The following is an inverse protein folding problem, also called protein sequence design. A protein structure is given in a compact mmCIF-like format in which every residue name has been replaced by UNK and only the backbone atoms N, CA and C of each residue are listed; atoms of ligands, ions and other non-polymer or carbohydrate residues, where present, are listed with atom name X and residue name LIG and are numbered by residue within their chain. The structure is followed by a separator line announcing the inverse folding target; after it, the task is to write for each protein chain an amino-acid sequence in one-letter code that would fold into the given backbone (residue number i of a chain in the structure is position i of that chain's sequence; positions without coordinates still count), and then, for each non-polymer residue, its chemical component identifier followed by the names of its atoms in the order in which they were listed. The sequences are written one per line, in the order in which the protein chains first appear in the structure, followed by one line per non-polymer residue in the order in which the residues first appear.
data_IF_985992801998
#
_entry.id   IF_985992801998
#
_cell.length_a   1.000
_cell.length_b   1.000
_cell.length_c   1.000
_cell.angle_alpha   90.00
_cell.angle_beta   90.00
_cell.angle_gamma   90.00
#
_symmetry.space_group_name_H-M   'P 1'
#
loop_
_entity.id
_entity.type
_entity.pdbx_description
1 polymer ?
#
# COMPACT_ATOMS: atom_id res chain seq x y z
N UNK A 1 53.31 24.30 13.11
CA UNK A 1 51.98 25.32 12.91
C UNK A 1 51.02 24.15 11.76
N UNK A 2 49.89 24.20 12.27
CA UNK A 2 48.78 23.11 11.83
C UNK A 2 48.11 23.88 10.59
N UNK A 3 47.82 23.70 9.36
CA UNK A 3 47.18 22.65 9.52
C UNK A 3 46.48 21.94 7.52
N UNK A 4 46.29 20.74 7.45
CA UNK A 4 45.79 20.21 6.05
C UNK A 4 44.32 20.65 6.25
N UNK A 5 43.09 20.79 5.01
CA UNK A 5 41.98 20.66 4.99
C UNK A 5 42.03 20.33 3.39
N UNK A 6 41.97 19.28 3.37
CA UNK A 6 40.88 18.53 2.08
C UNK A 6 39.74 18.53 2.18
N UNK A 7 39.17 19.16 1.21
CA UNK A 7 37.51 19.08 1.17
C UNK A 7 36.95 17.93 0.86
N UNK A 8 36.34 17.31 1.97
CA UNK A 8 35.77 15.81 0.93
C UNK A 8 34.06 16.27 -0.08
N UNK A 9 33.74 15.93 -0.76
CA UNK A 9 32.93 16.15 -1.94
C UNK A 9 31.99 15.06 -1.13
N UNK A 10 30.73 15.91 -0.57
CA UNK A 10 29.42 15.29 -0.72
C UNK A 10 29.13 14.55 -1.97
N UNK A 11 28.76 13.02 -1.88
CA UNK A 11 28.08 12.39 -2.61
C UNK A 11 26.61 12.54 -1.97
N UNK A 12 25.60 12.93 -2.79
CA UNK A 12 24.08 12.85 -2.39
C UNK A 12 23.93 11.23 -2.33
N UNK A 13 23.46 10.74 -1.36
CA UNK A 13 23.11 9.53 -1.91
C UNK A 13 21.38 9.19 -2.23
N UNK A 14 20.99 9.39 -3.27
CA UNK A 14 19.08 9.69 -3.39
C UNK A 14 18.78 8.43 -2.64
N UNK A 15 18.05 8.28 -1.64
CA UNK A 15 16.93 7.52 -1.09
C UNK A 15 15.85 7.07 -1.73
N UNK A 16 16.12 6.57 -2.81
CA UNK A 16 14.29 6.11 -3.64
C UNK A 16 13.71 5.26 -2.23
N UNK A 17 12.43 6.26 -1.84
CA UNK A 17 11.54 5.46 -1.14
C UNK A 17 11.00 5.13 -2.03
N UNK A 18 10.36 3.84 -2.12
CA UNK A 18 9.94 2.85 -2.97
C UNK A 18 8.84 2.41 -2.17
N UNK A 19 7.25 2.87 -2.29
CA UNK A 19 6.40 2.16 -1.72
C UNK A 19 5.60 1.65 -2.82
N UNK A 20 5.06 0.50 -2.22
CA UNK A 20 4.11 -0.21 -3.67
C UNK A 20 2.70 0.12 -3.08
N UNK A 21 2.04 1.69 -3.38
CA UNK A 21 0.91 2.19 -3.77
C UNK A 21 -0.13 1.35 -4.91
N UNK A 22 -0.13 0.31 -4.87
CA UNK A 22 -1.01 -0.76 -6.35
C UNK A 22 -2.17 -0.32 -6.16
N UNK A 23 -2.17 0.14 -7.33
CA UNK A 23 -3.82 0.96 -7.90
C UNK A 23 -4.55 -0.55 -8.84
N UNK A 24 -5.70 -1.23 -8.61
CA UNK A 24 -6.27 -1.87 -8.95
C UNK A 24 -6.91 -1.21 -10.21
N UNK A 25 -6.68 -1.86 -11.49
CA UNK A 25 -7.71 -0.96 -12.68
C UNK A 25 -8.54 -2.20 -13.13
N UNK A 26 -9.74 -3.01 -12.94
CA UNK A 26 -10.03 -3.87 -13.53
C UNK A 26 -10.46 -3.44 -14.66
N UNK A 27 -9.85 -3.91 -16.15
CA UNK A 27 -10.53 -4.17 -17.36
C UNK A 27 -11.30 -5.49 -17.82
N UNK A 28 -12.39 -5.46 -17.69
CA UNK A 28 -13.20 -6.54 -18.73
C UNK A 28 -13.18 -6.70 -19.79
N UNK A 29 -12.57 -8.58 -20.50
CA UNK A 29 -13.20 -8.43 -21.69
C UNK A 29 -12.99 -10.00 -21.66
N UNK A 30 -14.81 -10.69 -21.98
CA UNK A 30 -14.47 -11.79 -22.13
C UNK A 30 -14.57 -12.54 -23.31
N UNK A 31 -14.70 -13.95 -23.33
CA UNK A 31 -14.54 -15.12 -24.36
C UNK A 31 -13.73 -15.35 -25.62
N UNK A 32 -12.99 -16.78 -25.34
CA UNK A 32 -12.94 -17.52 -26.48
C UNK A 32 -11.96 -18.10 -26.95
N UNK A 33 -12.61 -19.56 -26.10
CA UNK A 33 -11.86 -20.99 -26.27
C UNK A 33 -10.23 -21.74 -26.35
N UNK A 34 -10.41 -23.03 -25.84
CA UNK A 34 -9.40 -23.58 -26.07
C UNK A 34 -9.62 -24.40 -27.10
N UNK A 35 -7.93 -24.93 -27.52
CA UNK A 35 -7.74 -26.54 -27.30
C UNK A 35 -6.46 -26.50 -26.74
N UNK A 36 -5.99 -27.26 -25.44
CA UNK A 36 -4.93 -28.65 -25.03
C UNK A 36 -3.87 -28.71 -25.88
N UNK A 37 -2.74 -28.70 -25.11
CA UNK A 37 -2.10 -30.13 -24.43
C UNK A 37 -0.59 -29.59 -23.94
N UNK A 38 -0.56 -30.39 -23.18
CA UNK A 38 0.70 -31.15 -22.23
C UNK A 38 1.59 -30.16 -21.95
N UNK A 39 1.85 -29.43 -20.35
CA UNK A 39 2.96 -29.73 -19.53
C UNK A 39 2.24 -29.88 -18.32
N UNK A 40 3.15 -30.78 -17.37
CA UNK A 40 3.19 -31.08 -16.01
C UNK A 40 3.45 -29.78 -15.27
N UNK A 41 2.61 -28.61 -15.36
CA UNK A 41 2.65 -27.65 -14.00
C UNK A 41 3.11 -28.13 -12.65
N UNK A 42 3.89 -27.90 -11.83
CA UNK A 42 3.85 -28.56 -10.73
C UNK A 42 3.15 -28.27 -9.78
N UNK A 43 2.54 -28.99 -9.16
CA UNK A 43 1.28 -29.11 -8.67
C UNK A 43 1.15 -28.01 -7.09
N UNK A 44 0.96 -27.35 -7.49
CA UNK A 44 1.48 -26.32 -5.90
C UNK A 44 0.43 -26.92 -5.52
N UNK A 45 0.98 -27.62 -3.69
CA UNK A 45 -0.05 -28.44 -2.72
C UNK A 45 -1.21 -27.49 -2.63
N UNK A 46 -2.54 -28.27 -2.54
CA UNK A 46 -3.39 -27.74 -2.19
C UNK A 46 -3.15 -27.33 -1.19
N UNK A 47 -3.70 -26.09 -0.23
CA UNK A 47 -3.86 -25.50 0.63
C UNK A 47 -4.61 -26.18 2.00
N UNK A 48 -4.10 -26.16 3.34
CA UNK A 48 -4.90 -26.79 3.98
C UNK A 48 -6.08 -26.31 4.67
N UNK A 49 -7.01 -27.10 4.51
CA UNK A 49 -8.31 -26.73 6.00
C UNK A 49 -8.76 -25.56 6.01
N UNK A 50 -7.53 -25.54 7.07
CA UNK A 50 -7.51 -24.05 8.28
C UNK A 50 -6.85 -22.89 7.21
N UNK A 51 -5.70 -23.00 6.41
CA UNK A 51 -5.43 -22.10 5.38
C UNK A 51 -6.50 -21.63 4.58
N UNK A 52 -7.44 -22.46 3.88
CA UNK A 52 -8.92 -21.72 3.16
C UNK A 52 -9.51 -21.54 3.68
N UNK A 53 -9.83 -21.80 5.15
CA UNK A 53 -11.35 -20.89 5.70
C UNK A 53 -10.24 -19.56 6.43
N UNK A 54 -8.87 -19.32 6.67
CA UNK A 54 -8.48 -18.44 6.72
C UNK A 54 -8.54 -16.99 5.46
N UNK A 55 -8.64 -17.71 4.06
CA UNK A 55 -8.62 -17.11 2.71
C UNK A 55 -10.07 -16.52 2.75
N UNK A 56 -10.88 -17.59 3.03
CA UNK A 56 -12.48 -17.13 3.00
C UNK A 56 -13.08 -15.65 3.94
N UNK A 57 -11.89 -16.11 5.53
CA UNK A 57 -12.48 -14.73 6.14
C UNK A 57 -11.94 -13.41 5.91
N UNK A 58 -11.24 -14.03 4.96
CA UNK A 58 -10.14 -12.41 4.90
C UNK A 58 -10.66 -11.65 3.69
N UNK A 59 -11.33 -12.65 2.79
CA UNK A 59 -12.16 -12.44 1.61
C UNK A 59 -13.60 -11.93 1.78
N UNK A 60 -14.03 -12.15 2.96
CA UNK A 60 -15.52 -11.64 3.64
C UNK A 60 -15.48 -10.72 4.13
N UNK A 61 -13.95 -10.04 5.13
CA UNK A 61 -13.82 -9.21 5.71
C UNK A 61 -13.44 -8.01 5.07
N UNK A 62 -12.91 -7.91 3.89
CA UNK A 62 -13.32 -6.75 2.67
C UNK A 62 -14.53 -6.68 2.38
N UNK A 63 -15.67 -7.50 2.19
CA UNK A 63 -17.19 -7.84 2.17
C UNK A 63 -17.79 -6.79 3.11
N UNK A 64 -17.47 -7.28 4.22
CA UNK A 64 -18.09 -7.07 5.23
C UNK A 64 -17.72 -5.34 5.98
N UNK A 65 -16.64 -5.57 5.79
CA UNK A 65 -15.82 -3.70 5.68
C UNK A 65 -16.66 -2.64 4.81
N UNK A 66 -16.58 -2.84 3.54
CA UNK A 66 -16.95 -3.06 2.30
C UNK A 66 -18.54 -2.09 2.87
N UNK A 67 -19.46 -2.93 2.81
CA UNK A 67 -20.68 -2.95 3.22
C UNK A 67 -21.30 -2.07 4.53
N UNK A 68 -20.38 -1.89 5.48
CA UNK A 68 -20.00 -0.94 6.82
C UNK A 68 -20.65 0.35 6.01
N UNK A 69 -20.24 0.58 4.83
CA UNK A 69 -21.05 2.24 4.40
C UNK A 69 -19.59 3.01 4.34
N UNK A 70 -18.85 3.16 6.00
CA UNK A 70 -18.01 4.40 6.24
C UNK A 70 -17.26 3.99 7.08
N UNK A 71 -16.07 4.61 7.57
CA UNK A 71 -15.05 3.61 8.61
C UNK A 71 -14.07 5.34 8.40
N UNK A 72 -13.30 5.43 9.56
CA UNK A 72 -12.68 6.38 10.35
C UNK A 72 -11.48 5.30 10.58
N UNK A 73 -10.24 5.81 10.09
CA UNK A 73 -8.70 5.22 9.72
C UNK A 73 -8.01 6.18 10.82
N UNK A 74 -6.73 5.10 11.29
CA UNK A 74 -5.42 5.50 11.97
C UNK A 74 -4.48 5.09 11.13
N UNK A 75 -3.51 6.15 10.70
CA UNK A 75 -2.13 5.26 10.13
C UNK A 75 -1.04 6.05 10.91
N UNK A 76 -0.59 4.83 10.61
CA UNK A 76 1.16 4.84 11.27
C UNK A 76 2.28 4.02 10.54
N UNK A 77 3.09 5.18 10.11
CA UNK A 77 4.04 4.35 9.09
C UNK A 77 5.62 4.51 10.29
N UNK A 78 6.15 4.01 9.97
CA UNK A 78 7.17 4.31 11.21
C UNK A 78 8.98 3.15 10.49
N UNK A 79 9.96 3.20 11.28
CA UNK A 79 11.03 2.40 10.57
C UNK A 79 12.21 3.11 10.09
N UNK A 80 13.17 2.76 9.17
CA UNK A 80 14.40 3.14 8.95
C UNK A 80 14.01 4.32 7.74
N UNK A 81 12.80 3.59 6.53
CA UNK A 81 12.38 4.58 5.77
C UNK A 81 11.65 5.94 6.43
N UNK A 82 11.58 6.09 7.53
CA UNK A 82 11.44 7.75 8.15
C UNK A 82 12.05 8.09 8.97
N UNK A 83 13.21 8.98 8.78
CA UNK A 83 14.74 8.69 9.32
C UNK A 83 14.19 10.29 10.32
N UNK A 84 13.33 11.12 10.12
CA UNK A 84 12.77 11.96 10.68
C UNK A 84 11.69 11.49 11.91
N UNK A 85 11.59 10.24 12.24
CA UNK A 85 10.16 10.19 12.73
C UNK A 85 9.06 9.79 12.18
N UNK A 86 8.25 9.18 13.01
CA UNK A 86 7.14 8.22 12.53
C UNK A 86 6.24 9.33 11.92
N UNK A 87 5.12 8.59 10.37
CA UNK A 87 4.16 9.60 9.89
C UNK A 87 3.26 9.04 10.28
N UNK A 88 2.14 9.94 10.94
CA UNK A 88 0.95 9.31 11.89
C UNK A 88 0.18 9.95 10.95
N UNK A 89 -1.19 9.64 10.82
CA UNK A 89 -2.32 10.16 10.55
C UNK A 89 -3.75 9.85 10.97
N UNK A 90 -4.61 10.43 10.43
CA UNK A 90 -6.38 10.09 10.65
C UNK A 90 -7.20 10.39 9.69
N UNK A 91 -7.98 9.92 9.26
CA UNK A 91 -8.78 10.40 8.20
C UNK A 91 -9.94 9.56 8.02
N UNK A 92 -11.24 9.90 7.42
CA UNK A 92 -12.63 8.59 7.15
C UNK A 92 -12.57 8.33 5.35
N UNK A 93 -13.13 7.21 5.31
CA UNK A 93 -13.51 7.14 4.21
C UNK A 93 -15.13 6.22 3.64
N UNK A 94 -15.45 6.79 2.85
CA UNK A 94 -16.65 6.22 2.21
C UNK A 94 -16.81 4.94 1.17
N UNK A 95 -17.22 3.91 1.51
CA UNK A 95 -16.88 2.51 0.48
C UNK A 95 -17.86 2.84 -0.16
N UNK A 96 -18.95 3.55 -0.46
CA UNK A 96 -20.16 3.82 -1.47
C UNK A 96 -20.04 4.42 -2.57
N UNK A 97 -19.20 5.20 -2.26
CA UNK A 97 -18.56 6.49 -3.45
C UNK A 97 -16.95 6.16 -3.94
N UNK A 98 -16.34 5.41 -2.41
CA UNK A 98 -15.11 5.32 -2.94
C UNK A 98 -14.26 7.18 -2.19
N UNK A 99 -14.95 7.69 -1.59
CA UNK A 99 -14.52 9.16 -1.27
C UNK A 99 -13.61 8.58 -0.02
N UNK A 100 -12.34 9.74 0.48
CA UNK A 100 -11.81 9.24 1.18
C UNK A 100 -11.33 11.12 1.65
N UNK A 101 -11.08 11.18 2.94
CA UNK A 101 -9.99 12.37 3.30
C UNK A 101 -8.90 11.91 4.44
N UNK A 102 -7.70 12.11 4.40
CA UNK A 102 -6.86 11.75 5.14
C UNK A 102 -5.62 12.92 5.35
N UNK A 103 -5.21 12.73 6.18
CA UNK A 103 -4.67 14.02 7.29
C UNK A 103 -3.02 13.01 8.07
N UNK A 104 -2.11 13.71 7.02
CA UNK A 104 -0.90 12.77 7.57
C UNK A 104 -0.21 14.16 7.82
N UNK A 105 0.23 13.18 9.68
CA UNK A 105 1.36 14.42 9.73
C UNK A 105 3.13 13.98 9.07
N UNK A 106 3.80 14.55 8.89
CA UNK A 106 4.80 14.06 8.61
C UNK A 106 5.92 14.62 8.63
N UNK A 107 6.99 14.54 9.56
CA UNK A 107 8.17 14.84 10.29
C UNK A 107 8.98 15.92 9.19
N UNK A 108 9.26 16.94 9.44
CA UNK A 108 9.57 17.92 8.82
C UNK A 108 9.11 18.45 7.63
N UNK A 109 7.97 17.80 7.11
CA UNK A 109 7.39 18.59 5.94
C UNK A 109 5.71 18.83 6.68
N UNK A 110 5.70 18.81 8.00
CA UNK A 110 4.19 19.61 8.62
C UNK A 110 2.68 18.31 7.95
N UNK A 111 1.78 19.33 8.15
CA UNK A 111 0.46 18.40 7.73
C UNK A 111 0.30 18.20 5.90
N UNK A 112 -0.01 17.13 5.35
CA UNK A 112 -0.29 16.90 4.31
C UNK A 112 -1.74 16.52 4.22
N UNK A 113 -2.61 17.24 3.65
CA UNK A 113 -4.15 16.63 3.54
C UNK A 113 -4.36 15.96 2.22
N UNK A 114 -5.17 14.92 2.11
CA UNK A 114 -4.98 14.17 0.74
C UNK A 114 -6.71 14.06 0.60
N UNK A 115 -8.04 14.10 -0.40
CA UNK A 115 -8.83 13.51 -0.38
C UNK A 115 -8.69 13.08 -2.13
N UNK A 116 -9.69 11.91 -1.69
CA UNK A 116 -10.05 11.32 -2.86
C UNK A 116 -11.87 11.96 -3.40
N UNK A 117 -12.16 12.11 -4.74
CA UNK A 117 -13.29 12.37 -4.19
C UNK A 117 -13.81 12.08 -6.41
N UNK A 118 -14.11 11.10 -6.61
CA UNK A 118 -14.84 10.65 -8.22
C UNK A 118 -13.89 9.96 -8.73
N UNK A 119 -12.85 9.28 -7.47
CA UNK A 119 -11.22 8.51 -8.43
C UNK A 119 -10.58 9.41 -8.69
N UNK A 120 -10.25 10.38 -8.47
CA UNK A 120 -8.97 11.54 -8.36
C UNK A 120 -8.83 12.15 -6.93
N UNK A 121 -7.46 12.04 -6.49
CA UNK A 121 -6.54 12.49 -5.61
C UNK A 121 -6.30 13.87 -5.53
N UNK A 122 -6.61 14.49 -4.99
CA UNK A 122 -6.26 15.73 -5.02
C UNK A 122 -5.56 15.81 -3.29
N UNK A 123 -4.14 16.20 -3.40
CA UNK A 123 -3.21 16.80 -2.44
C UNK A 123 -2.88 18.23 -1.99
N UNK A 124 -3.83 18.70 -0.69
CA UNK A 124 -3.56 20.08 -0.14
C UNK A 124 -1.60 20.58 0.42
N UNK A 125 -1.27 21.48 -0.78
CA UNK A 125 0.38 21.98 -1.18
C UNK A 125 0.37 22.70 0.67
N UNK A 126 1.19 22.29 1.71
CA UNK A 126 1.75 23.04 2.45
C UNK A 126 2.05 24.64 1.92
N UNK A 127 1.25 25.27 3.18
CA UNK A 127 1.79 26.59 2.69
C UNK A 127 3.23 27.15 2.24
N UNK A 128 4.17 26.61 2.87
CA UNK A 128 5.62 26.71 3.13
C UNK A 128 6.00 26.57 1.16
N UNK A 129 5.52 25.48 0.98
CA UNK A 129 5.47 25.13 -0.92
C UNK A 129 4.60 25.84 -1.81
N UNK A 130 3.61 26.30 -1.03
CA UNK A 130 2.52 26.99 -2.08
C UNK A 130 2.86 28.37 -3.14
N UNK A 131 3.93 28.76 -2.31
CA UNK A 131 4.68 30.01 -3.50
C UNK A 131 5.42 29.44 -4.59
N UNK A 132 6.07 28.06 -4.32
CA UNK A 132 6.87 27.83 -5.39
C UNK A 132 6.32 27.25 -6.27
N UNK A 133 4.65 27.27 -6.29
CA UNK A 133 4.00 26.13 -7.54
C UNK A 133 3.29 27.44 -8.55
N UNK A 134 3.85 27.35 -9.73
CA UNK A 134 2.93 28.31 -11.33
C UNK A 134 1.26 28.17 -10.39
N UNK A 135 1.80 29.61 -10.60
CA UNK A 135 -0.01 30.34 -9.92
C UNK A 135 -0.43 29.99 -8.64
N UNK A 136 0.56 29.79 -7.43
CA UNK A 136 0.14 29.66 -6.13
C UNK A 136 -1.08 29.14 -5.39
N UNK A 137 -1.22 27.94 -6.58
CA UNK A 137 -2.54 26.83 -6.34
C UNK A 137 -2.57 25.98 -4.74
N UNK A 138 -3.47 26.12 -4.01
CA UNK A 138 -3.14 25.22 -2.43
C UNK A 138 -3.04 23.79 -2.48
N UNK A 139 -3.69 23.37 -4.02
CA UNK A 139 -3.72 21.85 -4.24
C UNK A 139 -3.37 21.45 -5.60
N UNK A 140 -2.92 20.26 -5.39
CA UNK A 140 -2.46 19.15 -6.64
C UNK A 140 -3.57 18.39 -7.06
N UNK A 141 -3.96 18.11 -8.74
CA UNK A 141 -4.98 17.21 -8.98
C UNK A 141 -4.25 16.51 -9.20
N UNK A 142 -4.31 14.76 -8.89
CA UNK A 142 -3.67 13.77 -9.71
C UNK A 142 -5.05 12.44 -10.10
N UNK A 143 -4.94 12.47 -11.66
CA UNK A 143 -5.81 11.46 -11.87
C UNK A 143 -4.97 10.28 -11.91
N UNK A 144 -5.65 9.24 -11.29
CA UNK A 144 -4.18 8.00 -10.85
C UNK A 144 -4.14 7.21 -12.30
N UNK A 145 -5.04 7.18 -13.21
CA UNK A 145 -5.37 6.46 -14.53
C UNK A 145 -4.45 7.62 -15.65
N UNK A 146 -4.33 9.02 -15.67
CA UNK A 146 -3.32 9.67 -16.18
C UNK A 146 -1.92 9.06 -16.00
N UNK A 147 -1.92 9.00 -14.57
CA UNK A 147 -0.68 8.85 -13.48
C UNK A 147 0.11 7.71 -14.11
N UNK A 148 -0.77 6.39 -14.10
CA UNK A 148 -0.33 5.03 -14.26
C UNK A 148 0.26 4.39 -15.27
N UNK A 149 0.72 5.51 -16.13
CA UNK A 149 2.32 5.73 -17.32
C UNK A 149 3.35 7.12 -16.96
N UNK A 150 3.25 7.48 -16.27
CA UNK A 150 3.97 8.96 -16.36
C UNK A 150 4.70 8.87 -15.34
N UNK A 151 6.38 8.73 -15.17
CA UNK A 151 7.15 9.22 -13.98
C UNK A 151 7.03 10.80 -13.80
N UNK A 152 6.24 10.49 -12.64
CA UNK A 152 5.50 11.99 -12.15
C UNK A 152 7.12 12.53 -11.44
N UNK A 153 7.79 13.12 -12.15
CA UNK A 153 9.41 13.41 -12.25
C UNK A 153 9.14 14.26 -10.46
N UNK A 154 9.64 13.49 -9.49
CA UNK A 154 10.84 14.15 -8.01
C UNK A 154 10.51 14.60 -7.41
N UNK A 155 9.33 15.53 -7.33
CA UNK A 155 9.08 16.54 -6.18
C UNK A 155 7.94 16.25 -5.31
N UNK A 156 7.30 14.94 -5.84
CA UNK A 156 6.02 14.37 -4.40
C UNK A 156 6.72 13.05 -4.15
N UNK A 157 6.92 13.09 -2.65
CA UNK A 157 7.60 11.63 -2.53
C UNK A 157 6.08 10.55 -3.09
N UNK A 158 6.77 9.78 -3.94
CA UNK A 158 6.21 8.87 -5.24
C UNK A 158 5.46 7.68 -4.33
N UNK A 159 5.30 7.98 -3.40
CA UNK A 159 4.46 6.74 -2.49
C UNK A 159 3.14 7.29 -1.47
N UNK A 160 3.44 7.86 -1.27
CA UNK A 160 2.42 8.71 0.10
C UNK A 160 1.53 9.71 -0.39
N UNK A 161 0.99 9.32 -1.82
CA UNK A 161 -0.14 10.71 -2.11
C UNK A 161 -1.26 10.43 -2.42
N UNK A 162 -1.83 8.90 -2.32
CA UNK A 162 -2.41 8.53 -2.76
C UNK A 162 -3.18 6.98 -2.77
N UNK A 163 -2.63 6.46 -1.83
CA UNK A 163 -3.14 5.17 -1.29
C UNK A 163 -4.79 4.82 -1.18
N UNK A 164 -5.67 5.10 -1.81
CA UNK A 164 -6.67 4.92 -1.75
C UNK A 164 -7.07 4.05 -0.62
N UNK A 165 -7.56 4.10 0.72
CA UNK A 165 -7.58 3.56 1.46
C UNK A 165 -8.68 2.29 1.24
N UNK A 166 -9.52 2.09 0.80
CA UNK A 166 -10.51 1.06 0.25
C UNK A 166 -9.23 0.08 -0.64
N UNK A 167 -8.34 0.05 -1.50
CA UNK A 167 -7.11 -0.72 -2.13
C UNK A 167 -6.63 -1.51 -1.43
N UNK A 168 -6.41 -0.70 -0.12
CA UNK A 168 -5.53 -1.42 0.65
C UNK A 168 -6.69 -2.96 1.37
N UNK A 169 -8.03 -2.40 1.78
CA UNK A 169 -8.70 -3.70 2.11
C UNK A 169 -8.93 -4.77 0.68
N UNK A 170 -8.55 -4.19 -0.71
CA UNK A 170 -9.04 -5.07 -1.59
C UNK A 170 -7.96 -5.42 -1.84
N UNK A 171 -6.78 -5.62 -1.08
CA UNK A 171 -5.57 -7.23 -1.14
C UNK A 171 -6.27 -8.06 -0.43
N UNK A 172 -6.75 -7.93 0.49
CA UNK A 172 -7.69 -8.74 1.65
C UNK A 172 -8.29 -10.01 0.24
N UNK A 173 -8.37 -9.65 -0.41
CA UNK A 173 -9.27 -10.66 -1.45
C UNK A 173 -7.89 -11.46 -2.20
N UNK A 174 -6.96 -10.84 -1.92
CA UNK A 174 -5.93 -11.62 -3.33
C UNK A 174 -4.88 -12.24 -2.00
N UNK A 175 -5.24 -12.18 -1.37
CA UNK A 175 -4.14 -13.01 -0.06
C UNK A 175 -4.97 -14.26 -0.23
N UNK A 176 -4.23 -15.08 -1.08
CA UNK A 176 -4.42 -16.28 -1.28
C UNK A 176 -3.91 -17.59 -0.73
N UNK A 177 -3.93 -19.01 -0.23
CA UNK A 177 -2.51 -19.67 0.28
C UNK A 177 -2.76 -19.91 1.40
N UNK A 178 -2.00 -19.43 2.31
CA UNK A 178 -1.25 -19.49 3.33
C UNK A 178 -2.06 -18.22 4.21
N UNK A 179 -2.65 -18.71 5.03
CA UNK A 179 -3.61 -17.59 6.02
C UNK A 179 -3.70 -18.36 6.76
N UNK A 180 -2.79 -17.89 8.14
CA UNK A 180 -3.04 -19.03 9.15
C UNK A 180 -3.58 -17.63 10.35
N UNK A 181 -4.44 -18.06 11.30
CA UNK A 181 -4.94 -18.12 12.13
C UNK A 181 -3.92 -17.58 13.87
N UNK A 182 -3.82 -16.88 14.22
CA UNK A 182 -2.30 -16.48 15.36
C UNK A 182 -3.43 -16.61 16.88
N UNK A 183 -4.66 -16.32 16.62
CA UNK A 183 -5.61 -16.66 17.88
C UNK A 183 -6.51 -14.93 18.27
N UNK A 184 -6.90 -14.62 19.36
CA UNK A 184 -7.54 -13.26 19.78
C UNK A 184 -7.01 -12.08 20.52
N UNK A 185 -6.96 -11.31 19.88
CA UNK A 185 -6.59 -9.66 20.39
C UNK A 185 -7.50 -8.62 20.58
N UNK A 186 -7.73 -7.81 21.22
CA UNK A 186 -8.59 -6.62 21.55
C UNK A 186 -7.67 -5.69 20.58
N UNK A 187 -8.69 -4.77 19.57
CA UNK A 187 -8.04 -4.11 18.75
C UNK A 187 -9.20 -2.30 19.23
N UNK A 188 -8.49 -1.78 20.33
CA UNK A 188 -9.36 -0.33 20.78
C UNK A 188 -10.58 -1.12 21.32
N UNK A 189 -10.91 -2.21 22.08
CA UNK A 189 -11.64 -2.57 22.90
C UNK A 189 -12.60 -3.20 22.34
N UNK A 190 -11.96 -3.57 21.39
CA UNK A 190 -13.44 -4.50 20.48
C UNK A 190 -12.24 -5.97 20.44
N UNK A 191 -12.97 -7.26 20.44
CA UNK A 191 -12.42 -8.26 20.32
C UNK A 191 -12.67 -8.36 18.69
N UNK A 192 -11.07 -9.33 18.09
CA UNK A 192 -10.55 -9.72 17.19
C UNK A 192 -10.35 -10.96 17.39
N UNK A 193 -10.35 -11.45 16.09
CA UNK A 193 -9.40 -12.82 15.11
C UNK A 193 -8.50 -12.26 14.66
N UNK A 194 -6.83 -12.55 15.37
CA UNK A 194 -5.55 -12.50 14.14
C UNK A 194 -5.37 -13.34 13.46
N UNK A 195 -5.20 -12.74 12.10
CA UNK A 195 -4.79 -13.65 10.89
C UNK A 195 -3.23 -12.71 10.12
N UNK A 196 -2.53 -14.04 10.21
CA UNK A 196 -1.55 -13.91 9.44
C UNK A 196 -1.22 -14.51 7.92
N UNK A 197 -1.34 -13.31 7.14
CA UNK A 197 -1.28 -14.18 5.72
C UNK A 197 0.23 -13.82 4.85
N UNK A 198 0.22 -14.38 4.04
CA UNK A 198 1.46 -13.79 2.85
C UNK A 198 1.19 -13.19 1.88
N UNK A 199 1.72 -12.01 1.10
CA UNK A 199 1.47 -11.74 -0.19
C UNK A 199 2.35 -11.90 -1.26
N UNK A 200 2.20 -12.90 -1.94
CA UNK A 200 3.34 -12.61 -3.47
C UNK A 200 3.63 -11.03 -4.22
N UNK A 201 4.87 -11.05 -4.28
CA UNK A 201 4.61 -9.78 -4.26
C UNK A 201 5.08 -9.54 -5.82
N UNK A 202 4.74 -10.01 -6.65
CA UNK A 202 4.47 -10.69 -8.01
C UNK A 202 3.50 -10.63 -8.55
N UNK A 203 2.54 -11.29 -7.78
CA UNK A 203 0.90 -11.11 -8.31
C UNK A 203 0.65 -10.09 -7.60
N UNK A 204 0.92 -9.18 -6.99
CA UNK A 204 0.55 -8.03 -6.65
C UNK A 204 0.77 -6.43 -7.54
N UNK A 205 2.52 -6.94 -7.91
CA UNK A 205 2.99 -5.92 -8.79
C UNK A 205 2.06 -5.91 -10.10
N UNK A 206 2.07 -7.19 -10.44
CA UNK A 206 1.36 -7.13 -12.24
C UNK A 206 -0.58 -6.74 -11.77
N UNK A 207 -1.13 -7.55 -10.74
CA UNK A 207 -2.45 -6.79 -10.55
C UNK A 207 -2.02 -4.88 -10.56
N UNK A 208 -1.29 -4.51 -10.60
CA UNK A 208 -1.49 -2.94 -10.43
C UNK A 208 -0.42 -2.24 -11.88
N UNK A 209 -0.43 -3.85 -12.92
CA UNK A 209 0.23 -3.13 -14.18
C UNK A 209 1.42 -2.90 -14.12
N UNK A 210 2.40 -3.05 -13.06
CA UNK A 210 3.79 -3.63 -13.49
C UNK A 210 4.37 -4.55 -14.36
N UNK A 211 4.92 -4.32 -15.26
CA UNK A 211 5.71 -5.05 -16.34
C UNK A 211 6.61 -6.26 -15.46
N UNK A 212 7.53 -7.26 -16.22
CA UNK A 212 8.44 -7.77 -15.85
C UNK A 212 9.61 -7.34 -14.86
N UNK A 213 9.98 -6.35 -15.55
CA UNK A 213 10.87 -5.45 -15.20
C UNK A 213 11.29 -4.69 -14.26
N UNK A 214 9.81 -4.36 -13.63
CA UNK A 214 9.56 -3.32 -12.66
C UNK A 214 9.18 -4.24 -11.24
N UNK A 215 8.63 -5.22 -11.92
CA UNK A 215 8.37 -6.60 -10.83
C UNK A 215 9.73 -7.17 -10.14
N UNK A 216 10.90 -7.46 -11.01
CA UNK A 216 12.25 -7.76 -10.22
C UNK A 216 12.96 -6.86 -9.77
N UNK A 217 12.55 -5.51 -10.04
CA UNK A 217 13.59 -4.56 -9.72
C UNK A 217 12.59 -4.21 -8.09
N UNK A 218 11.73 -4.55 -8.23
CA UNK A 218 10.66 -4.39 -6.87
C UNK A 218 11.39 -5.62 -5.73
N UNK A 219 11.40 -7.24 -6.21
CA UNK A 219 11.77 -8.36 -5.59
C UNK A 219 13.15 -8.24 -5.19
N UNK A 220 13.79 -7.62 -6.13
CA UNK A 220 15.39 -7.73 -6.38
C UNK A 220 15.47 -6.77 -4.87
N UNK A 221 14.84 -4.82 -5.31
CA UNK A 221 15.19 -4.14 -4.11
C UNK A 221 15.11 -4.74 -2.49
N UNK A 222 13.88 -5.52 -2.18
CA UNK A 222 12.93 -5.87 -1.20
C UNK A 222 13.54 -7.08 -0.67
N UNK A 223 14.64 -7.68 -1.37
CA UNK A 223 15.47 -9.13 -1.29
C UNK A 223 14.81 -10.47 -1.23
N UNK A 224 13.09 -10.13 -1.38
CA UNK A 224 12.14 -11.12 -1.10
C UNK A 224 11.26 -10.93 -2.12
N UNK A 225 10.38 -12.15 -2.24
CA UNK A 225 9.08 -12.59 -3.44
C UNK A 225 8.23 -12.65 -2.62
N UNK A 226 7.67 -12.69 -1.29
CA UNK A 226 6.80 -12.15 -0.46
C UNK A 226 6.79 -11.66 0.72
N UNK A 227 5.95 -10.91 1.40
CA UNK A 227 5.80 -9.89 2.42
C UNK A 227 4.52 -10.37 3.33
N UNK A 228 4.84 -10.72 4.90
CA UNK A 228 3.80 -10.81 5.90
C UNK A 228 2.78 -9.87 5.68
N UNK A 229 1.59 -9.84 5.91
CA UNK A 229 0.38 -8.85 6.17
C UNK A 229 -0.78 -10.03 7.64
N UNK A 230 -0.64 -8.66 8.22
CA UNK A 230 -1.08 -9.29 9.26
C UNK A 230 -2.87 -8.60 9.60
N UNK A 231 -3.89 -9.16 10.06
CA UNK A 231 -5.26 -8.59 10.21
C UNK A 231 -5.57 -8.75 11.34
N UNK A 232 -6.54 -8.26 11.63
CA UNK A 232 -7.55 -8.28 12.55
C UNK A 232 -9.01 -8.22 12.18
N UNK A 233 -9.51 -9.26 12.50
CA UNK A 233 -11.10 -9.23 11.97
C UNK A 233 -12.19 -9.95 13.57
N UNK A 234 -13.50 -8.30 13.43
CA UNK A 234 -13.82 -8.67 14.53
C UNK A 234 -15.28 -9.70 14.62
N UNK A 235 -15.97 -9.77 15.66
CA UNK A 235 -17.08 -10.58 15.28
C UNK A 235 -18.16 -10.65 13.94
N UNK A 236 -18.25 -9.16 13.74
CA UNK A 236 -19.17 -8.88 12.49
C UNK A 236 -18.46 -9.00 10.99
N UNK A 237 -16.98 -9.79 11.16
CA UNK A 237 -16.13 -9.94 10.10
C UNK A 237 -15.61 -8.27 9.62
N UNK A 238 -15.95 -7.37 10.31
CA UNK A 238 -14.95 -6.33 9.74
C UNK A 238 -13.48 -5.86 10.25
N UNK A 239 -12.74 -5.71 9.18
CA UNK A 239 -11.37 -5.12 9.44
C UNK A 239 -11.19 -4.27 10.86
N UNK A 240 -9.86 -4.55 11.81
CA UNK A 240 -10.15 -3.55 12.70
C UNK A 240 -8.91 -2.79 12.37
N UNK A 241 -7.61 -3.51 12.12
CA UNK A 241 -6.62 -3.18 12.03
C UNK A 241 -5.79 -4.49 10.67
N UNK A 242 -4.58 -3.12 9.76
CA UNK A 242 -4.22 -4.10 9.55
C UNK A 242 -2.67 -3.49 9.56
N UNK A 243 -1.34 -4.91 9.71
CA UNK A 243 -0.12 -4.63 9.62
C UNK A 243 0.34 -4.91 8.29
N UNK A 244 1.62 -4.10 7.89
CA UNK A 244 2.76 -4.60 7.42
C UNK A 244 3.90 -4.77 7.68
N UNK A 245 4.81 -5.19 7.65
CA UNK A 245 6.20 -5.03 8.06
C UNK A 245 7.29 -5.16 6.80
N UNK A 246 7.80 -4.14 6.32
CA UNK A 246 8.38 -4.29 5.07
C UNK A 246 9.91 -4.17 5.31
N UNK A 247 10.59 -5.44 4.86
CA UNK A 247 11.93 -4.62 5.19
C UNK A 247 12.71 -4.22 4.34
N UNK A 248 13.61 -3.10 5.46
CA UNK A 248 14.03 -2.35 4.67
C UNK A 248 15.55 -2.85 4.08
N UNK A 249 16.33 -2.73 2.03
CA UNK A 249 17.29 -3.60 1.88
C UNK A 249 18.81 -2.47 2.63
N UNK A 250 19.65 -3.79 3.53
CA UNK A 250 20.95 -3.25 3.75
C UNK A 250 21.24 -2.55 2.46
N UNK A 251 21.97 -1.23 2.56
CA UNK A 251 22.39 -0.20 1.65
C UNK A 251 23.56 -1.07 1.42
N UNK A 252 23.62 -1.52 -0.48
CA UNK A 252 25.17 -1.48 -0.89
C UNK A 252 25.78 -0.11 -0.98
#
# INVERSE_FOLDING_TARGET
MRDRTGRPALRAAGVAALTVALVVGCSSQDDGAAPTDGAGSPSVPAPTAEAAAGSDALAKAYDDTAAAGTARTELSIGGEVTPGGSITGEGSVDFTDGSAVIILSVPGAGQVETRQVDGIVYTRVPEELAGRLPGGFGWVRIDPREAAGQQLGGALPQGQTGGDPTQVLAYLRALSGDVTEIGQEDVRGTPTTHYRATADLREAARANGADDAQIEQIVQTLGQDTLPIEVWIDEDGRVRRIRQDVPVPAGT
#
